data_IF_538710891309
#
_entry.id   IF_538710891309
#
_cell.length_a   1.000
_cell.length_b   1.000
_cell.length_c   1.000
_cell.angle_alpha   90.00
_cell.angle_beta   90.00
_cell.angle_gamma   90.00
#
_symmetry.space_group_name_H-M   'P 1'
#
loop_
_entity.id
_entity.type
_entity.pdbx_description
1 polymer ?
#
# COMPACT_ATOMS: atom_id res chain seq x y z
N UNK A 1 42.41 -2.78 2.68
CA UNK A 1 42.79 -2.23 4.27
C UNK A 1 41.56 -1.53 4.71
N UNK A 2 40.11 -1.53 3.69
CA UNK A 2 39.02 -1.14 4.06
C UNK A 2 37.31 -1.79 5.09
N UNK A 3 37.86 -2.76 4.86
CA UNK A 3 36.78 -3.96 5.74
C UNK A 3 36.42 -3.78 7.15
N UNK A 4 37.55 -3.22 7.85
CA UNK A 4 37.38 -3.38 9.14
C UNK A 4 36.63 -2.04 9.88
N UNK A 5 36.33 -1.21 9.36
CA UNK A 5 35.66 0.07 9.56
C UNK A 5 34.06 -0.04 9.79
N UNK A 6 33.53 -0.78 8.97
CA UNK A 6 32.32 -1.12 8.69
C UNK A 6 31.57 -1.82 9.21
N UNK A 7 32.26 -3.24 10.06
CA UNK A 7 32.00 -3.69 10.75
C UNK A 7 31.80 -3.64 12.12
N UNK A 8 33.04 -2.75 12.41
CA UNK A 8 32.58 -1.95 13.83
C UNK A 8 31.98 -1.04 14.07
N UNK A 9 31.60 -0.05 12.99
CA UNK A 9 30.29 0.95 13.38
C UNK A 9 29.05 -0.07 13.28
N UNK A 10 28.84 -0.58 12.74
CA UNK A 10 26.96 -1.64 12.69
C UNK A 10 26.92 -2.37 14.18
N UNK A 11 28.19 -3.07 14.28
CA UNK A 11 28.45 -3.31 15.93
C UNK A 11 27.87 -2.82 17.09
N UNK A 12 28.83 -1.25 17.34
CA UNK A 12 28.22 -0.04 17.86
C UNK A 12 27.05 0.40 17.89
N UNK A 13 26.32 0.15 16.59
CA UNK A 13 25.22 0.93 16.55
C UNK A 13 24.09 -0.48 16.86
N UNK A 14 24.44 -1.38 16.65
CA UNK A 14 23.60 -2.43 17.06
C UNK A 14 23.20 -2.72 19.08
N UNK A 15 24.14 -2.45 18.91
CA UNK A 15 24.71 -2.45 20.82
C UNK A 15 24.32 -1.22 21.74
N UNK A 16 23.84 -0.63 20.89
CA UNK A 16 23.41 0.84 21.08
C UNK A 16 21.98 0.68 21.25
N UNK A 17 21.14 0.34 19.80
CA UNK A 17 19.62 0.13 20.12
C UNK A 17 19.15 -0.87 20.79
N UNK A 18 20.04 -1.56 21.56
CA UNK A 18 19.38 -2.65 22.17
C UNK A 18 19.02 -2.45 23.64
N UNK A 19 20.30 -1.24 23.89
CA UNK A 19 20.15 -0.90 25.36
C UNK A 19 19.21 -0.11 25.44
N UNK A 20 18.93 0.85 24.61
CA UNK A 20 17.41 1.94 24.79
C UNK A 20 16.49 1.55 25.00
N UNK A 21 16.20 0.18 23.84
CA UNK A 21 14.59 -0.56 24.41
C UNK A 21 14.43 -0.99 25.57
N UNK A 22 15.64 -1.04 26.45
CA UNK A 22 15.28 -2.13 27.77
C UNK A 22 14.62 -0.60 28.95
N UNK A 23 15.09 0.47 28.47
CA UNK A 23 14.55 1.56 29.13
C UNK A 23 12.78 2.26 28.92
N UNK A 24 12.73 1.91 27.46
CA UNK A 24 11.41 2.34 27.09
C UNK A 24 9.94 1.68 27.47
N UNK A 25 10.71 0.65 28.10
CA UNK A 25 9.10 -0.19 28.91
C UNK A 25 8.76 0.12 30.18
N UNK A 26 9.76 0.92 30.67
CA UNK A 26 9.37 1.22 31.88
C UNK A 26 8.24 2.81 32.42
N UNK A 27 8.36 3.48 30.89
CA UNK A 27 7.84 4.72 31.33
C UNK A 27 6.12 4.58 30.38
N UNK A 28 5.75 3.76 30.07
CA UNK A 28 4.16 3.96 30.11
C UNK A 28 2.87 3.34 30.76
N UNK A 29 3.46 3.33 32.13
CA UNK A 29 2.28 3.62 33.35
C UNK A 29 2.68 4.33 33.82
N UNK A 30 1.50 5.51 33.32
CA UNK A 30 0.70 6.51 33.42
C UNK A 30 0.70 7.80 32.74
N UNK A 31 -0.69 7.70 32.31
CA UNK A 31 -0.80 9.17 31.71
C UNK A 31 -2.36 9.30 31.32
N UNK A 32 -3.33 9.70 31.82
CA UNK A 32 -4.71 9.94 32.01
C UNK A 32 -5.46 10.90 30.60
N UNK A 33 -6.35 10.47 30.24
CA UNK A 33 -6.40 11.13 28.26
C UNK A 33 -7.92 12.02 28.52
N UNK A 34 -7.12 13.72 28.41
CA UNK A 34 -7.89 14.69 28.18
C UNK A 34 -7.50 15.62 27.51
N UNK A 35 -8.11 16.46 26.48
CA UNK A 35 -7.59 17.03 25.65
C UNK A 35 -6.88 16.90 24.24
N UNK A 36 -7.57 17.15 23.18
CA UNK A 36 -6.82 17.84 22.05
C UNK A 36 -8.15 17.79 20.95
N UNK A 37 -7.97 19.24 20.09
CA UNK A 37 -9.83 19.20 19.95
C UNK A 37 -9.09 19.39 18.34
N UNK A 38 -9.95 19.45 17.19
CA UNK A 38 -9.92 19.57 15.98
C UNK A 38 -9.67 20.96 15.21
N UNK A 39 -8.06 21.53 14.56
CA UNK A 39 -8.10 22.00 13.75
C UNK A 39 -6.48 22.03 13.01
N UNK A 40 -7.22 21.22 11.54
CA UNK A 40 -5.82 21.95 10.60
C UNK A 40 -6.19 21.17 9.06
N UNK A 41 -8.01 21.51 8.81
CA UNK A 41 -8.48 20.53 7.71
C UNK A 41 -8.38 21.62 6.73
N UNK A 42 -7.60 22.99 6.28
CA UNK A 42 -7.78 24.01 5.30
C UNK A 42 -6.32 24.19 4.70
N UNK A 43 -6.00 23.83 3.63
CA UNK A 43 -4.83 24.14 3.44
C UNK A 43 -3.92 23.08 2.22
N UNK A 44 -4.73 22.29 1.33
CA UNK A 44 -3.74 21.98 0.67
C UNK A 44 -4.50 22.26 -0.91
N UNK A 45 -3.67 22.61 -1.91
CA UNK A 45 -4.13 23.16 -3.52
C UNK A 45 -4.56 21.98 -4.22
N UNK A 46 -5.48 22.14 -4.67
CA UNK A 46 -5.83 21.10 -5.81
C UNK A 46 -5.10 21.32 -6.93
N UNK A 47 -4.39 20.21 -7.48
CA UNK A 47 -3.76 19.98 -8.94
C UNK A 47 -4.36 19.18 -9.15
N UNK A 48 -5.07 19.42 -10.36
CA UNK A 48 -5.77 18.77 -11.78
C UNK A 48 -4.99 18.97 -12.80
N UNK A 49 -4.80 17.78 -13.33
CA UNK A 49 -4.14 17.62 -14.81
C UNK A 49 -5.38 17.25 -15.63
N UNK A 50 -5.01 18.36 -16.73
CA UNK A 50 -6.38 18.27 -17.81
C UNK A 50 -5.88 17.45 -19.00
N UNK A 51 -5.92 16.37 -19.55
CA UNK A 51 -5.64 15.62 -20.73
C UNK A 51 -6.87 15.79 -21.97
N UNK A 52 -6.37 17.37 -22.35
CA UNK A 52 -7.33 17.49 -23.46
C UNK A 52 -7.55 16.29 -24.82
N UNK A 53 -8.86 15.88 -24.92
CA UNK A 53 -9.08 15.26 -26.41
C UNK A 53 -10.10 16.51 -27.09
N UNK A 54 -10.28 16.45 -28.02
CA UNK A 54 -10.64 17.50 -28.71
C UNK A 54 -11.75 16.64 -29.80
N UNK A 55 -13.05 16.70 -29.64
CA UNK A 55 -13.75 16.58 -30.54
C UNK A 55 -15.01 17.93 -30.53
N UNK A 56 -14.84 18.38 -31.59
CA UNK A 56 -15.71 19.55 -32.32
C UNK A 56 -16.95 19.19 -33.13
N UNK A 57 -18.28 19.27 -32.71
CA UNK A 57 -19.44 19.46 -33.58
C UNK A 57 -20.45 19.93 -32.77
N UNK A 58 -21.24 21.25 -33.29
CA UNK A 58 -21.79 22.03 -33.80
C UNK A 58 -23.16 22.44 -32.40
N UNK A 59 -23.46 23.21 -32.85
CA UNK A 59 -24.26 24.40 -31.68
C UNK A 59 -25.69 23.74 -31.56
N UNK A 60 -25.92 24.38 -30.60
CA UNK A 60 -27.74 24.52 -30.58
C UNK A 60 -28.13 25.21 -28.75
N UNK A 61 -28.00 26.67 -28.88
CA UNK A 61 -28.32 27.44 -27.97
C UNK A 61 -29.55 26.93 -27.28
N UNK A 62 -29.94 26.63 -26.63
CA UNK A 62 -31.35 27.56 -25.72
C UNK A 62 -31.58 26.44 -24.16
N UNK A 63 -31.85 27.75 -23.13
CA UNK A 63 -32.28 26.93 -21.85
C UNK A 63 -31.52 25.76 -20.69
N UNK A 64 -31.09 27.47 -19.87
CA UNK A 64 -30.86 26.51 -18.65
C UNK A 64 -31.62 26.17 -17.89
N UNK A 65 -31.76 24.83 -16.39
CA UNK A 65 -32.24 25.07 -15.64
C UNK A 65 -32.21 23.41 -15.74
N UNK A 66 -30.52 22.69 -15.15
CA UNK A 66 -30.73 21.33 -14.95
C UNK A 66 -29.04 21.28 -14.02
N UNK A 67 -29.66 21.01 -13.11
CA UNK A 67 -28.43 20.86 -11.91
C UNK A 67 -27.48 19.79 -12.97
N UNK A 68 -26.57 20.41 -13.35
CA UNK A 68 -25.37 19.33 -14.19
C UNK A 68 -24.84 18.69 -13.09
N UNK A 69 -25.03 18.53 -11.75
CA UNK A 69 -24.49 17.88 -10.54
C UNK A 69 -25.43 16.11 -10.93
N UNK A 70 -24.57 15.41 -11.22
CA UNK A 70 -24.94 13.80 -11.23
C UNK A 70 -24.89 13.55 -10.10
N UNK A 71 -26.04 13.05 -9.23
CA UNK A 71 -25.99 12.81 -8.32
C UNK A 71 -25.36 11.64 -8.11
N UNK A 72 -24.25 12.31 -6.54
CA UNK A 72 -23.55 11.22 -6.35
C UNK A 72 -23.97 10.01 -5.42
N UNK A 73 -24.03 9.17 -6.61
CA UNK A 73 -24.62 7.87 -5.80
C UNK A 73 -23.50 7.59 -4.24
N UNK A 74 -23.74 7.19 -3.73
CA UNK A 74 -22.98 6.82 -1.93
C UNK A 74 -21.92 6.14 -2.88
N UNK A 75 -20.67 6.35 -2.79
CA UNK A 75 -19.43 5.55 -2.89
C UNK A 75 -19.49 4.53 -2.00
N UNK A 76 -19.62 3.34 -3.08
CA UNK A 76 -19.98 2.22 -2.82
C UNK A 76 -18.24 1.77 -3.40
N UNK A 77 -17.82 2.51 -3.11
CA UNK A 77 -16.17 2.82 -4.03
C UNK A 77 -15.30 1.16 -3.77
N UNK A 78 -15.18 1.17 -5.05
CA UNK A 78 -14.25 -0.44 -5.95
C UNK A 78 -14.63 -1.15 -5.45
N UNK A 79 -16.13 -1.85 -5.40
CA UNK A 79 -16.35 -3.33 -5.61
C UNK A 79 -15.71 -3.58 -7.17
N UNK A 80 -15.30 -4.99 -7.42
CA UNK A 80 -14.90 -5.70 -8.53
C UNK A 80 -14.91 -5.13 -9.74
N UNK A 81 -15.89 -4.41 -10.18
CA UNK A 81 -16.67 -3.27 -11.62
C UNK A 81 -15.05 -2.51 -11.96
N UNK A 82 -14.47 -2.67 -11.56
CA UNK A 82 -13.21 -1.36 -11.36
C UNK A 82 -12.44 -1.37 -12.94
N UNK A 83 -12.02 -2.89 -13.20
CA UNK A 83 -10.90 -2.91 -14.19
C UNK A 83 -11.57 -3.46 -15.81
N UNK A 84 -12.55 -2.57 -16.14
CA UNK A 84 -13.14 -3.49 -17.76
C UNK A 84 -12.28 -3.92 -19.11
N UNK A 85 -10.78 -2.90 -18.45
CA UNK A 85 -9.48 -3.06 -19.61
C UNK A 85 -9.38 -4.64 -19.05
N UNK A 86 -9.40 -5.55 -17.89
CA UNK A 86 -8.56 -6.51 -17.12
C UNK A 86 -9.15 -7.07 -16.72
N UNK A 87 -9.82 -8.08 -17.34
CA UNK A 87 -10.77 -8.80 -16.83
C UNK A 87 -10.42 -10.30 -15.97
N UNK A 88 -8.80 -10.33 -15.82
CA UNK A 88 -7.87 -11.60 -15.17
C UNK A 88 -7.82 -10.54 -14.02
N UNK A 89 -7.52 -9.79 -13.94
CA UNK A 89 -7.11 -8.98 -12.45
C UNK A 89 -8.12 -8.58 -11.87
N UNK A 90 -9.38 -8.23 -12.65
CA UNK A 90 -10.38 -8.23 -12.17
C UNK A 90 -11.10 -9.51 -11.44
N UNK A 91 -10.82 -10.37 -11.64
CA UNK A 91 -11.21 -11.82 -11.31
C UNK A 91 -10.55 -12.22 -9.60
N UNK A 92 -9.12 -11.90 -9.80
CA UNK A 92 -7.97 -12.17 -8.56
C UNK A 92 -8.44 -11.12 -7.45
N UNK A 93 -8.78 -9.88 -8.05
CA UNK A 93 -9.27 -9.20 -6.92
C UNK A 93 -10.58 -9.59 -6.16
N UNK A 94 -11.53 -9.70 -7.22
CA UNK A 94 -13.04 -10.26 -6.86
C UNK A 94 -12.92 -11.57 -5.93
N UNK A 95 -11.67 -12.82 -6.17
CA UNK A 95 -11.71 -14.02 -5.24
C UNK A 95 -10.75 -13.20 -3.73
N UNK A 96 -9.88 -12.35 -4.22
CA UNK A 96 -9.46 -11.83 -2.29
C UNK A 96 -11.18 -11.04 -1.71
N UNK A 97 -12.05 -10.49 -2.59
CA UNK A 97 -13.33 -9.99 -1.98
C UNK A 97 -13.39 -10.90 -0.82
N UNK A 98 -14.35 -12.23 -2.04
CA UNK A 98 -14.61 -13.28 -1.65
C UNK A 98 -14.33 -13.83 -0.44
N UNK A 99 -12.39 -14.08 -0.37
CA UNK A 99 -12.31 -15.03 0.78
C UNK A 99 -12.01 -14.05 1.56
N UNK A 100 -12.28 -12.74 2.31
CA UNK A 100 -12.85 -11.64 3.46
C UNK A 100 -13.53 -11.87 3.77
N UNK A 101 -14.53 -12.28 2.91
CA UNK A 101 -16.11 -12.20 3.12
C UNK A 101 -16.16 -13.80 3.62
N UNK A 102 -15.54 -14.83 3.51
CA UNK A 102 -15.51 -15.95 4.29
C UNK A 102 -14.81 -15.98 5.39
N UNK A 103 -14.34 -14.56 5.84
CA UNK A 103 -13.30 -14.97 6.98
C UNK A 103 -11.84 -15.67 6.91
N UNK A 104 -11.60 -15.29 6.11
CA UNK A 104 -9.93 -15.67 5.08
C UNK A 104 -9.23 -14.45 5.15
N UNK A 105 -8.78 -13.81 5.98
CA UNK A 105 -7.82 -12.68 5.59
C UNK A 105 -6.53 -12.77 5.37
N UNK A 106 -5.83 -11.49 4.44
CA UNK A 106 -4.71 -10.97 4.82
C UNK A 106 -3.99 -11.21 5.68
N UNK A 107 -2.60 -12.24 5.33
CA UNK A 107 -1.58 -12.50 6.61
C UNK A 107 -0.64 -11.57 6.57
N UNK A 108 0.07 -10.53 7.75
CA UNK A 108 0.86 -9.64 7.62
C UNK A 108 2.14 -10.52 7.18
N UNK A 109 3.41 -9.82 6.23
CA UNK A 109 4.36 -10.18 6.19
C UNK A 109 5.35 -9.37 6.96
N UNK A 110 5.98 -9.87 7.76
CA UNK A 110 6.88 -9.58 8.52
C UNK A 110 8.41 -9.24 8.59
N UNK A 111 8.74 -10.14 7.11
CA UNK A 111 10.30 -9.78 6.82
C UNK A 111 10.02 -8.68 5.47
N UNK A 112 9.94 -7.40 5.98
CA UNK A 112 10.09 -6.43 5.32
C UNK A 112 9.53 -4.77 5.72
N UNK A 113 9.12 -4.05 5.00
CA UNK A 113 8.99 -2.57 5.74
C UNK A 113 7.18 -2.63 6.17
N UNK A 114 7.03 -2.15 7.13
CA UNK A 114 5.90 -2.38 7.94
C UNK A 114 5.20 -1.64 7.29
N UNK A 115 3.91 -2.79 6.57
CA UNK A 115 2.39 -2.80 6.00
C UNK A 115 2.44 -3.42 4.79
N UNK A 116 2.80 -4.57 4.38
CA UNK A 116 2.37 -5.55 3.46
C UNK A 116 1.82 -7.14 4.36
N UNK A 117 0.95 -6.78 3.14
CA UNK A 117 0.40 -8.32 3.54
C UNK A 117 0.20 -9.17 2.47
N UNK A 118 0.54 -10.88 2.80
CA UNK A 118 -0.13 -11.84 1.56
C UNK A 118 -1.80 -11.88 1.39
N UNK A 119 -2.16 -11.79 0.51
CA UNK A 119 -3.36 -11.73 0.33
C UNK A 119 -3.85 -13.31 -0.26
N UNK A 120 -5.10 -13.77 0.42
CA UNK A 120 -5.21 -14.98 -0.08
C UNK A 120 -6.63 -15.18 -0.64
N UNK A 121 -7.14 -16.76 -1.12
CA UNK A 121 -8.09 -16.73 -1.67
C UNK A 121 -8.82 -17.31 -0.68
N UNK A 122 -9.98 -18.29 -1.32
CA UNK A 122 -10.71 -18.81 -0.73
C UNK A 122 -10.28 -20.45 -0.23
N UNK A 123 -9.23 -20.75 -0.68
CA UNK A 123 -8.29 -21.85 -0.77
C UNK A 123 -6.99 -21.93 0.12
N UNK A 124 -6.75 -20.16 0.35
CA UNK A 124 -5.98 -20.21 1.06
C UNK A 124 -4.51 -20.08 0.50
N UNK A 125 -4.44 -20.22 -0.50
CA UNK A 125 -3.11 -19.91 -1.56
C UNK A 125 -3.11 -18.47 -1.64
N UNK A 126 -1.59 -17.98 -1.52
CA UNK A 126 -1.61 -16.75 -1.89
C UNK A 126 -1.71 -16.10 -3.36
N UNK A 127 -2.46 -14.95 -4.04
CA UNK A 127 -2.58 -14.57 -4.51
C UNK A 127 -2.37 -12.90 -5.15
N UNK A 128 -2.12 -12.31 -3.99
CA UNK A 128 -1.47 -11.16 -4.18
C UNK A 128 -0.28 -10.69 -2.86
N UNK A 129 -0.27 -9.13 -3.32
CA UNK A 129 0.92 -8.78 -2.30
C UNK A 129 -0.11 -7.54 -1.78
N UNK A 130 -0.34 -7.16 -0.76
CA UNK A 130 -1.64 -6.02 -0.79
C UNK A 130 -0.48 -5.33 0.03
N UNK A 131 -0.39 -3.82 -0.06
CA UNK A 131 0.38 -2.78 0.59
C UNK A 131 -0.60 -1.51 0.81
N UNK A 132 -1.03 -1.20 2.26
CA UNK A 132 -1.99 -0.31 2.16
C UNK A 132 -1.13 1.04 2.58
N UNK A 133 -1.45 2.29 1.69
CA UNK A 133 -1.02 3.65 1.55
C UNK A 133 -0.65 4.21 2.96
N UNK A 134 -1.43 4.11 4.02
CA UNK A 134 -1.45 4.55 5.03
C UNK A 134 -1.43 3.79 6.49
N UNK A 135 -0.45 2.52 5.89
CA UNK A 135 0.54 1.72 6.84
C UNK A 135 1.93 1.69 6.06
N UNK A 136 2.60 2.45 5.53
CA UNK A 136 4.07 2.84 4.88
C UNK A 136 4.84 3.59 5.88
N UNK A 137 5.88 3.03 5.96
CA UNK A 137 7.11 4.22 6.58
C UNK A 137 6.55 5.46 6.87
N UNK A 138 5.53 6.15 6.27
CA UNK A 138 5.68 7.71 6.36
C UNK A 138 3.86 8.02 6.73
N UNK A 139 3.30 6.72 6.36
CA UNK A 139 2.06 6.61 6.60
C UNK A 139 1.46 7.61 7.93
N UNK A 140 0.09 7.92 7.72
CA UNK A 140 -0.64 8.92 9.00
C UNK A 140 -0.72 8.13 10.50
N UNK A 141 -0.53 6.60 10.01
CA UNK A 141 -0.87 5.88 10.93
C UNK A 141 0.81 5.01 11.57
N UNK A 142 1.73 5.47 11.48
CA UNK A 142 3.31 5.59 11.94
C UNK A 142 4.38 6.86 12.55
N UNK A 143 3.73 6.98 13.70
CA UNK A 143 4.22 7.94 14.62
C UNK A 143 5.49 9.23 14.01
N UNK A 144 4.72 10.30 13.84
CA UNK A 144 5.83 11.46 13.87
C UNK A 144 6.93 11.52 14.15
N UNK A 145 7.49 10.89 15.81
CA UNK A 145 8.44 11.18 16.22
C UNK A 145 9.43 10.70 15.33
N UNK A 146 9.61 10.11 14.87
CA UNK A 146 10.77 9.22 13.84
C UNK A 146 11.35 10.60 13.13
N UNK A 147 10.22 11.22 13.04
CA UNK A 147 10.68 12.65 11.81
C UNK A 147 11.57 13.82 12.72
N UNK A 148 11.10 13.78 14.17
CA UNK A 148 12.08 14.95 14.95
C UNK A 148 13.15 14.70 14.93
N UNK A 149 13.35 12.74 15.63
CA UNK A 149 15.03 11.99 16.04
C UNK A 149 15.93 12.21 14.21
N UNK A 150 15.08 11.31 13.41
CA UNK A 150 15.74 11.94 12.17
C UNK A 150 16.77 13.14 11.95
N UNK A 151 15.56 14.05 11.84
CA UNK A 151 16.03 15.65 11.47
C UNK A 151 17.28 16.36 12.59
N UNK A 152 17.49 15.93 13.64
CA UNK A 152 18.30 16.44 14.72
C UNK A 152 19.50 15.44 14.30
N UNK A 153 19.98 14.22 14.10
CA UNK A 153 21.01 13.45 14.60
C UNK A 153 21.48 13.15 13.10
N UNK A 154 21.44 13.33 11.75
CA UNK A 154 22.01 13.43 10.45
C UNK A 154 21.41 13.67 9.13
N UNK A 155 21.99 15.03 9.32
CA UNK A 155 21.27 16.04 7.84
C UNK A 155 21.34 15.45 6.51
N UNK A 156 22.35 14.63 6.30
CA UNK A 156 23.55 14.10 4.95
C UNK A 156 23.16 12.47 4.64
N UNK A 157 22.60 11.62 5.24
CA UNK A 157 22.29 10.25 5.49
C UNK A 157 21.33 9.45 5.77
N UNK A 158 20.39 10.17 6.16
CA UNK A 158 18.86 9.52 6.35
C UNK A 158 17.48 10.70 5.72
N UNK A 159 16.83 9.85 4.47
CA UNK A 159 15.53 10.22 4.06
C UNK A 159 15.90 10.33 2.08
N UNK A 160 14.92 9.54 1.82
CA UNK A 160 14.62 9.64 0.58
C UNK A 160 13.81 10.85 -0.12
N UNK A 161 14.40 12.42 0.70
CA UNK A 161 14.04 13.38 0.16
C UNK A 161 14.03 13.85 -1.01
N UNK A 162 14.03 12.98 -2.16
CA UNK A 162 13.55 12.91 -3.73
C UNK A 162 12.62 12.56 -3.79
N UNK A 163 12.03 11.74 -3.17
CA UNK A 163 10.72 10.84 -2.91
C UNK A 163 9.37 11.52 -2.67
N UNK A 164 8.03 12.00 -2.78
CA UNK A 164 7.24 12.24 -2.62
C UNK A 164 6.61 11.53 -1.54
N UNK A 165 6.02 12.05 0.05
CA UNK A 165 5.80 10.80 0.97
C UNK A 165 4.89 10.76 0.86
N UNK A 166 4.43 9.02 1.00
CA UNK A 166 3.04 9.02 1.16
C UNK A 166 2.36 8.65 -0.08
N UNK A 167 3.25 7.98 -0.59
CA UNK A 167 3.06 7.71 -2.78
C UNK A 167 3.58 6.29 -2.87
N UNK A 168 4.40 5.71 -1.89
CA UNK A 168 5.03 4.37 -2.33
C UNK A 168 3.79 3.26 -3.26
N UNK A 169 2.33 3.71 -3.04
CA UNK A 169 1.33 2.43 -3.46
C UNK A 169 1.56 3.23 -5.03
N UNK A 170 1.64 4.35 -4.96
CA UNK A 170 1.71 4.93 -6.49
C UNK A 170 2.62 4.33 -7.21
N UNK A 171 3.85 4.65 -6.37
CA UNK A 171 5.45 3.96 -7.25
C UNK A 171 5.06 2.70 -7.98
N UNK A 172 4.63 2.00 -7.06
CA UNK A 172 4.51 0.27 -7.68
C UNK A 172 3.51 0.08 -8.27
N UNK A 173 2.33 1.10 -8.65
CA UNK A 173 1.40 0.60 -9.62
C UNK A 173 1.91 1.04 -10.80
N UNK A 174 2.52 2.67 -10.52
CA UNK A 174 3.21 3.44 -11.78
C UNK A 174 4.58 2.57 -12.43
N UNK A 175 4.92 1.47 -11.46
CA UNK A 175 6.38 0.46 -12.11
C UNK A 175 5.92 -0.39 -13.29
N UNK A 176 4.65 -1.20 -12.59
CA UNK A 176 3.97 -1.84 -13.76
C UNK A 176 3.57 -1.34 -14.53
N UNK A 177 2.15 -0.10 -15.04
CA UNK A 177 2.33 0.62 -15.73
C UNK A 177 3.15 0.82 -17.07
N UNK A 178 4.95 1.37 -16.15
CA UNK A 178 5.45 1.74 -17.39
C UNK A 178 6.21 0.11 -17.70
N UNK A 179 6.38 -0.69 -16.59
CA UNK A 179 6.73 -2.05 -17.40
C UNK A 179 5.23 -3.25 -18.50
N UNK A 180 4.64 -2.77 -18.76
CA UNK A 180 3.19 -2.92 -19.48
C UNK A 180 3.51 -2.06 -20.66
N UNK A 181 3.87 -0.92 -20.58
CA UNK A 181 3.59 0.09 -21.28
C UNK A 181 5.18 0.00 -22.93
N UNK A 182 6.24 -0.39 -21.87
CA UNK A 182 7.30 -1.06 -22.01
C UNK A 182 7.36 -2.25 -22.76
N UNK A 183 6.54 -3.22 -22.65
CA UNK A 183 6.76 -4.71 -22.93
C UNK A 183 7.55 -5.36 -22.06
N UNK A 184 8.33 -5.13 -21.19
CA UNK A 184 9.17 -5.48 -20.35
C UNK A 184 8.71 -6.90 -19.41
N UNK A 185 7.21 -6.80 -18.95
CA UNK A 185 6.82 -8.08 -18.64
C UNK A 185 7.37 -8.79 -17.46
N UNK A 186 8.14 -7.74 -16.61
CA UNK A 186 9.13 -8.50 -15.06
C UNK A 186 8.02 -7.92 -14.50
N UNK A 187 7.34 -6.63 -14.28
CA UNK A 187 6.43 -6.66 -13.00
C UNK A 187 5.46 -7.51 -13.15
N UNK A 188 5.30 -7.86 -12.17
CA UNK A 188 4.02 -8.77 -11.67
C UNK A 188 2.77 -7.75 -11.44
N UNK A 189 1.48 -7.94 -12.21
CA UNK A 189 0.86 -6.66 -12.50
C UNK A 189 0.06 -6.30 -11.01
N UNK A 190 0.16 -4.43 -11.01
CA UNK A 190 0.05 -4.08 -9.77
C UNK A 190 -0.95 -2.78 -10.00
N UNK A 191 -2.12 -3.06 -9.65
CA UNK A 191 -2.83 -1.87 -9.48
C UNK A 191 -3.26 -1.44 -8.06
N UNK A 192 -4.09 0.14 -8.52
CA UNK A 192 -4.02 0.69 -6.95
C UNK A 192 -6.21 0.13 -6.78
N UNK A 193 -5.97 -0.17 -5.72
CA UNK A 193 -6.89 -1.36 -5.06
C UNK A 193 -7.39 -0.87 -3.85
N UNK A 194 -8.75 -0.89 -3.28
CA UNK A 194 -9.20 -0.34 -1.79
C UNK A 194 -9.63 -1.76 -1.54
N UNK A 195 -9.29 -2.44 -0.27
CA UNK A 195 -9.61 -3.57 0.55
C UNK A 195 -10.26 -2.71 2.16
N UNK A 196 -10.89 -3.79 2.61
CA UNK A 196 -10.75 -4.23 3.78
C UNK A 196 -10.69 -5.19 4.40
N UNK A 197 -9.95 -5.30 5.67
CA UNK A 197 -10.05 -6.30 6.18
C UNK A 197 -9.79 -6.57 7.78
N UNK A 198 -10.09 -7.10 8.74
CA UNK A 198 -9.76 -6.60 9.94
C UNK A 198 -8.41 -7.52 10.59
N UNK A 199 -7.44 -7.69 10.15
CA UNK A 199 -5.83 -8.10 10.21
C UNK A 199 -5.24 -6.18 9.67
N UNK A 200 -5.71 -5.75 9.08
CA UNK A 200 -5.00 -4.43 8.97
C UNK A 200 -4.84 -3.44 10.28
N UNK A 201 -4.16 -2.41 9.88
CA UNK A 201 -3.55 -1.49 10.92
C UNK A 201 -4.65 -0.58 11.16
N UNK A 202 -5.93 -0.76 12.10
CA UNK A 202 -6.41 0.48 12.19
C UNK A 202 -6.57 1.35 13.40
N UNK A 203 -7.14 2.71 13.19
CA UNK A 203 -6.91 3.00 14.79
C UNK A 203 -7.73 2.68 15.68
N UNK A 204 -7.47 2.69 16.84
CA UNK A 204 -8.44 2.29 18.33
C UNK A 204 -10.09 3.03 17.63
N UNK A 205 -10.04 4.39 17.46
CA UNK A 205 -11.35 5.00 17.12
C UNK A 205 -12.13 4.11 15.75
N UNK A 206 -11.09 4.09 14.81
CA UNK A 206 -12.08 3.33 13.90
C UNK A 206 -12.43 1.78 14.35
N UNK A 207 -11.57 0.90 15.01
CA UNK A 207 -12.34 0.06 15.45
C UNK A 207 -13.74 -0.22 16.60
N UNK A 208 -13.61 1.17 17.63
CA UNK A 208 -14.64 1.33 18.33
C UNK A 208 -15.89 1.58 17.58
N UNK A 209 -15.92 2.33 16.63
CA UNK A 209 -16.43 3.20 15.56
C UNK A 209 -17.35 1.97 14.93
N UNK A 210 -16.61 1.15 14.34
CA UNK A 210 -17.07 -0.24 13.84
C UNK A 210 -17.73 -0.73 14.59
N UNK A 211 -17.33 -1.42 15.78
CA UNK A 211 -18.16 -2.10 16.52
C UNK A 211 -19.22 -1.48 16.88
N UNK A 212 -19.53 -0.45 17.14
CA UNK A 212 -20.50 0.38 17.59
C UNK A 212 -21.75 0.83 17.02
N UNK A 213 -21.28 0.87 15.29
CA UNK A 213 -22.48 1.12 14.33
C UNK A 213 -22.70 -0.66 14.01
N UNK A 214 -22.03 -1.38 14.31
CA UNK A 214 -22.17 -3.05 13.97
C UNK A 214 -23.54 -3.44 15.33
N UNK A 215 -23.40 -3.15 16.35
CA UNK A 215 -24.07 -3.59 17.66
C UNK A 215 -25.42 -2.78 17.49
N UNK A 216 -25.52 -1.35 17.12
CA UNK A 216 -26.47 -0.72 16.83
C UNK A 216 -27.67 -0.84 15.39
N UNK A 217 -26.91 -1.61 14.75
CA UNK A 217 -27.64 -2.14 13.69
C UNK A 217 -28.13 -3.09 14.03
N UNK A 218 -27.58 -4.50 14.45
CA UNK A 218 -28.35 -5.60 15.16
C UNK A 218 -28.94 -5.52 16.16
N UNK A 219 -28.94 -4.69 17.09
CA UNK A 219 -29.86 -4.36 18.01
C UNK A 219 -31.04 -3.17 17.57
N UNK A 220 -31.36 -2.45 16.74
CA UNK A 220 -31.91 -1.64 16.02
C UNK A 220 -32.44 -1.52 14.48
N UNK A 221 -32.55 -2.72 13.97
CA UNK A 221 -32.56 -2.66 12.43
C UNK A 221 -33.51 -1.41 11.55
N UNK A 222 -34.42 -0.83 12.64
CA UNK A 222 -34.38 0.61 11.72
C UNK A 222 -33.89 2.13 11.63
N UNK A 223 -32.73 2.15 12.64
CA UNK A 223 -32.23 2.76 12.81
C UNK A 223 -30.57 2.50 12.56
N UNK A 224 -30.73 1.46 12.07
CA UNK A 224 -29.37 0.59 11.34
C UNK A 224 -29.44 0.90 9.75
N UNK A 225 -30.83 1.19 9.21
CA UNK A 225 -30.89 2.00 7.95
C UNK A 225 -30.44 2.91 7.48
N UNK A 226 -29.87 3.76 8.66
CA UNK A 226 -29.39 5.38 8.31
C UNK A 226 -27.73 5.06 8.27
N UNK A 227 -27.42 4.38 8.49
CA UNK A 227 -25.48 4.25 8.85
C UNK A 227 -25.38 3.41 7.11
N UNK A 228 -25.05 4.45 6.20
CA UNK A 228 -24.69 3.59 4.42
C UNK A 228 -22.76 3.49 5.05
N UNK A 229 -22.39 3.10 5.89
CA UNK A 229 -21.25 2.67 5.96
C UNK A 229 -20.95 1.48 7.71
N UNK A 230 -21.45 0.15 7.11
CA UNK A 230 -21.14 -0.52 8.33
C UNK A 230 -19.47 -1.31 8.33
N UNK A 231 -19.08 -1.20 9.16
CA UNK A 231 -17.66 -1.71 9.14
C UNK A 231 -16.43 -1.28 9.42
N UNK A 232 -15.19 -1.35 8.79
CA UNK A 232 -14.10 -1.11 8.93
C UNK A 232 -13.84 -0.11 8.04
N UNK A 233 -13.39 1.14 7.69
CA UNK A 233 -12.89 1.92 6.67
C UNK A 233 -12.29 1.37 5.89
N UNK A 234 -12.17 0.84 4.15
CA UNK A 234 -11.67 0.86 3.00
C UNK A 234 -10.40 1.26 3.15
N UNK A 235 -9.32 0.56 3.00
CA UNK A 235 -7.65 1.05 2.74
C UNK A 235 -7.82 1.52 1.29
N UNK A 236 -7.22 1.98 0.59
CA UNK A 236 -6.39 2.03 -0.75
C UNK A 236 -4.82 1.33 -0.39
N UNK A 237 -4.45 0.89 -1.31
CA UNK A 237 -2.95 0.63 -1.91
C UNK A 237 -3.03 -0.61 -2.69
N UNK A 238 -1.52 -0.35 -2.93
CA UNK A 238 -1.05 -1.16 -4.16
C UNK A 238 -1.48 -2.43 -4.12
N UNK A 239 -1.97 -3.42 -5.22
CA UNK A 239 -2.59 -4.70 -4.79
C UNK A 239 -1.62 -5.51 -6.34
N UNK A 240 -0.75 -6.35 -5.90
CA UNK A 240 0.48 -6.83 -6.62
C UNK A 240 0.29 -8.09 -6.95
N UNK A 241 -0.08 -8.75 -8.12
CA UNK A 241 -0.07 -10.26 -8.28
C UNK A 241 1.10 -11.34 -7.67
N UNK A 242 0.70 -12.24 -7.07
CA UNK A 242 1.88 -13.52 -6.46
C UNK A 242 2.12 -14.26 -7.45
N UNK A 243 3.33 -14.36 -7.44
CA UNK A 243 4.13 -14.72 -8.94
C UNK A 243 5.07 -16.27 -7.55
N UNK A 244 4.65 -17.45 -8.03
CA UNK A 244 5.74 -18.62 -7.65
C UNK A 244 6.51 -18.90 -8.18
N UNK A 245 7.34 -19.83 -7.32
CA UNK A 245 8.97 -20.24 -8.02
C UNK A 245 9.77 -19.30 -7.82
N UNK A 246 9.37 -18.34 -7.36
CA UNK A 246 10.51 -17.32 -7.39
C UNK A 246 11.32 -17.34 -6.05
N UNK A 247 12.59 -16.69 -5.68
CA UNK A 247 13.76 -16.78 -4.72
C UNK A 247 14.27 -15.78 -4.89
N UNK A 248 14.76 -15.16 -4.10
CA UNK A 248 15.87 -13.65 -3.61
C UNK A 248 17.02 -13.99 -5.30
N UNK A 249 17.12 -12.73 -5.45
CA UNK A 249 17.94 -13.11 -7.25
C UNK A 249 19.39 -13.01 -6.72
N UNK A 250 19.83 -12.62 -4.89
CA UNK A 250 20.81 -12.96 -4.57
C UNK A 250 21.19 -14.36 -4.10
N UNK A 251 20.01 -15.26 -3.67
CA UNK A 251 20.22 -16.92 -3.92
C UNK A 251 20.79 -17.11 -5.11
N UNK A 252 20.42 -16.83 -6.29
CA UNK A 252 20.50 -17.67 -7.84
C UNK A 252 21.84 -17.69 -8.16
N UNK A 253 22.03 -15.94 -8.02
CA UNK A 253 23.36 -14.80 -8.43
C UNK A 253 24.71 -16.34 -7.73
N UNK A 254 24.72 -16.25 -6.18
CA UNK A 254 25.54 -17.05 -5.83
C UNK A 254 25.91 -18.15 -5.62
N UNK A 255 24.55 -18.46 -5.77
CA UNK A 255 24.20 -20.84 -7.01
C UNK A 255 24.96 -20.31 -8.53
N UNK A 256 25.36 -19.61 -8.78
CA UNK A 256 25.54 -19.39 -10.57
C UNK A 256 26.84 -18.96 -10.49
N UNK A 257 27.45 -18.43 -9.61
CA UNK A 257 29.33 -18.46 -9.35
C UNK A 257 29.64 -19.76 -8.96
N UNK A 258 29.39 -21.49 -8.30
CA UNK A 258 29.51 -21.93 -7.91
C UNK A 258 29.38 -23.13 -9.21
N UNK A 259 28.22 -22.20 -9.64
CA UNK A 259 27.45 -23.74 -10.59
C UNK A 259 27.01 -23.28 -11.74
N UNK A 260 27.56 -22.15 -13.10
CA UNK A 260 27.21 -21.50 -14.04
C UNK A 260 26.09 -22.14 -14.54
N UNK A 261 25.77 -21.45 -15.38
CA UNK A 261 23.88 -21.64 -16.07
C UNK A 261 24.92 -22.27 -17.61
N UNK A 262 24.02 -23.34 -18.33
CA UNK A 262 24.35 -23.10 -19.34
C UNK A 262 24.25 -22.12 -20.24
N UNK A 263 25.41 -22.03 -21.58
CA UNK A 263 25.29 -20.79 -22.38
C UNK A 263 24.01 -20.07 -22.84
N UNK A 264 23.27 -21.31 -23.23
CA UNK A 264 21.15 -20.63 -23.43
C UNK A 264 20.96 -19.83 -22.67
N UNK A 265 21.06 -20.23 -21.02
CA UNK A 265 20.47 -20.12 -19.80
C UNK A 265 20.91 -18.61 -19.67
N UNK A 266 22.17 -18.69 -19.59
CA UNK A 266 22.76 -17.65 -19.41
C UNK A 266 22.52 -16.44 -20.23
N UNK A 267 22.36 -16.51 -21.82
CA UNK A 267 22.08 -15.51 -22.47
C UNK A 267 20.70 -14.86 -22.06
N UNK A 268 19.45 -16.16 -22.12
CA UNK A 268 18.25 -15.41 -21.09
C UNK A 268 18.32 -14.83 -19.87
N UNK A 269 18.87 -15.29 -18.92
CA UNK A 269 19.14 -14.76 -17.49
C UNK A 269 19.42 -12.78 -18.20
N UNK A 270 20.37 -13.02 -19.17
CA UNK A 270 21.43 -11.48 -19.80
C UNK A 270 20.47 -10.87 -20.05
N UNK A 271 19.08 -10.91 -20.36
CA UNK A 271 18.19 -10.29 -21.27
C UNK A 271 17.17 -10.09 -20.31
N UNK A 272 17.21 -11.17 -19.49
CA UNK A 272 15.74 -10.58 -18.42
C UNK A 272 16.66 -9.36 -17.77
N UNK A 273 18.09 -9.28 -17.49
CA UNK A 273 18.32 -8.40 -16.67
C UNK A 273 18.68 -6.82 -17.09
N UNK A 274 18.69 -6.86 -18.28
CA UNK A 274 18.64 -5.51 -19.36
C UNK A 274 17.50 -5.37 -19.03
N UNK A 275 16.34 -6.26 -19.33
CA UNK A 275 14.58 -5.17 -19.06
C UNK A 275 14.63 -4.62 -17.47
N UNK A 276 15.45 -5.30 -16.69
CA UNK A 276 15.39 -4.86 -15.23
C UNK A 276 15.63 -3.24 -15.44
N UNK A 277 17.14 -3.49 -15.95
CA UNK A 277 17.62 -2.34 -15.75
C UNK A 277 17.47 -1.00 -16.87
N UNK A 278 16.70 -1.40 -17.74
CA UNK A 278 15.71 -0.53 -18.33
C UNK A 278 14.45 0.05 -17.43
N UNK A 279 14.11 -0.59 -16.73
CA UNK A 279 13.04 -0.63 -15.83
C UNK A 279 13.37 0.63 -14.26
N UNK A 280 14.22 0.38 -13.72
CA UNK A 280 15.02 0.97 -12.84
C UNK A 280 15.71 2.24 -13.36
#
# INVERSE_FOLDING_TARGET
SSGASASRFFYFFFKSMTSEQGKLRAINAGDDPGLYQDSDEQNLPDVTFSVGTSLACSASRTRESQPLLRRMEPDLGTTAETFPDDPQFAAVVREAFTAIESGIYPERIYQGSSGSYFVKNCERTKIAVYKPKDEEPYGRLNPKWTKWMHKLCCPCCFGRSCLVPNQGYLSEAGASLVDQKLQLNIVPKTKVVKLVSETFNYSALDRAKARTKKNVTERFPKVGRHFHRIGLPHKVGSFQLYVEGYQDADYWLRKFESEPLPPELQRMFQFQFERLVVLD
#
